data_IF_877964081015
#
_entry.id   IF_877964081015
#
_cell.length_a   1.000
_cell.length_b   1.000
_cell.length_c   1.000
_cell.angle_alpha   90.00
_cell.angle_beta   90.00
_cell.angle_gamma   90.00
#
_symmetry.space_group_name_H-M   'P 1'
#
loop_
_entity.id
_entity.type
_entity.pdbx_description
1 polymer ?
#
# COMPACT_ATOMS: atom_id res chain seq x y z
N UNK A 1 -18.77 -46.13 48.32
CA UNK A 1 -18.56 -45.49 49.40
C UNK A 1 -18.51 -46.12 50.47
N UNK A 2 -16.92 -46.86 50.38
CA UNK A 2 -16.26 -47.73 51.50
C UNK A 2 -15.65 -46.80 52.49
N UNK A 3 -16.20 -46.90 54.01
CA UNK A 3 -15.83 -46.44 54.79
C UNK A 3 -14.73 -47.58 55.55
N UNK A 4 -13.44 -47.24 55.73
CA UNK A 4 -12.44 -48.02 55.46
C UNK A 4 -12.70 -48.50 57.72
N UNK A 5 -12.87 -50.00 57.28
CA UNK A 5 -13.16 -50.86 58.57
C UNK A 5 -12.45 -50.41 59.64
N UNK A 6 -11.21 -49.87 59.46
CA UNK A 6 -9.74 -49.58 60.64
C UNK A 6 -10.18 -48.18 61.26
N UNK A 7 -10.79 -47.20 60.55
CA UNK A 7 -11.54 -45.73 60.43
C UNK A 7 -12.59 -46.16 61.80
N UNK A 8 -13.57 -46.77 61.28
CA UNK A 8 -14.60 -47.32 61.80
C UNK A 8 -14.47 -47.41 63.74
N UNK A 9 -13.24 -48.61 63.43
CA UNK A 9 -12.91 -49.03 64.57
C UNK A 9 -12.38 -47.97 66.06
N UNK A 10 -11.49 -47.33 64.75
CA UNK A 10 -10.59 -46.42 65.91
C UNK A 10 -11.52 -44.95 66.03
N UNK A 11 -12.69 -44.76 65.78
CA UNK A 11 -13.24 -43.91 65.99
C UNK A 11 -14.50 -44.20 67.34
N UNK A 12 -15.24 -45.76 67.09
CA UNK A 12 -15.89 -46.04 68.04
C UNK A 12 -14.93 -46.69 69.58
N UNK A 13 -13.89 -47.64 69.57
CA UNK A 13 -13.01 -47.56 70.37
C UNK A 13 -11.92 -47.13 70.99
N UNK A 14 -11.83 -46.15 70.69
CA UNK A 14 -10.58 -45.08 71.06
C UNK A 14 -9.57 -45.69 70.61
N UNK A 15 -8.38 -45.02 70.84
CA UNK A 15 -6.86 -45.36 70.78
C UNK A 15 -6.26 -46.15 72.10
N UNK A 16 -7.26 -46.85 73.10
CA UNK A 16 -6.79 -47.16 74.20
C UNK A 16 -7.76 -48.79 74.60
N UNK A 17 -7.03 -49.81 74.98
CA UNK A 17 -7.98 -50.43 75.17
C UNK A 17 -9.02 -50.66 76.40
N UNK A 18 -8.63 -49.32 77.14
CA UNK A 18 -9.51 -49.07 77.96
C UNK A 18 -11.46 -49.28 77.90
N UNK A 19 -11.81 -49.41 76.66
CA UNK A 19 -12.83 -49.09 75.90
C UNK A 19 -13.29 -50.50 75.45
N UNK A 20 -12.92 -51.44 75.58
CA UNK A 20 -13.13 -52.97 75.90
C UNK A 20 -14.79 -53.04 76.05
N UNK A 21 -15.17 -53.00 77.07
CA UNK A 21 -16.73 -53.19 77.46
C UNK A 21 -17.53 -52.84 76.40
N UNK A 22 -17.34 -51.92 75.39
CA UNK A 22 -18.32 -51.46 74.13
C UNK A 22 -18.29 -52.26 73.16
N UNK A 23 -17.25 -53.62 73.18
CA UNK A 23 -17.08 -54.46 72.04
C UNK A 23 -18.61 -55.36 71.97
N UNK A 24 -18.79 -55.87 73.19
CA UNK A 24 -20.47 -56.19 72.46
C UNK A 24 -21.62 -55.97 72.31
N UNK A 25 -21.57 -54.51 72.47
CA UNK A 25 -22.80 -53.33 71.40
C UNK A 25 -22.12 -53.63 70.44
N UNK A 26 -20.76 -52.90 70.19
CA UNK A 26 -20.54 -53.07 68.73
C UNK A 26 -20.93 -54.33 67.79
N UNK A 27 -20.57 -55.46 68.42
CA UNK A 27 -20.69 -56.71 67.75
C UNK A 27 -22.76 -56.43 67.89
N UNK A 28 -23.30 -56.20 68.63
CA UNK A 28 -24.77 -56.17 68.29
C UNK A 28 -25.41 -55.11 67.43
N UNK A 29 -24.91 -53.79 67.11
CA UNK A 29 -25.07 -52.68 66.08
C UNK A 29 -24.81 -53.97 65.16
N UNK A 30 -23.21 -54.09 64.69
CA UNK A 30 -22.55 -54.68 63.32
C UNK A 30 -23.49 -56.18 63.15
N UNK A 31 -24.00 -56.82 63.86
CA UNK A 31 -25.02 -57.91 63.86
C UNK A 31 -26.51 -57.72 63.28
N UNK A 32 -26.88 -56.52 64.11
CA UNK A 32 -28.34 -56.07 63.48
C UNK A 32 -27.74 -55.12 62.02
N UNK A 33 -26.71 -54.48 61.61
CA UNK A 33 -26.45 -54.27 60.73
C UNK A 33 -26.71 -55.13 59.51
N UNK A 34 -25.74 -56.23 60.03
CA UNK A 34 -25.40 -57.79 58.92
C UNK A 34 -27.04 -58.40 58.82
N UNK A 35 -27.88 -58.39 59.66
CA UNK A 35 -29.20 -58.97 59.44
C UNK A 35 -30.23 -58.19 59.26
N UNK A 36 -30.27 -56.49 59.04
CA UNK A 36 -30.84 -56.04 58.21
C UNK A 36 -30.22 -55.92 56.41
N UNK A 37 -28.90 -56.29 56.14
CA UNK A 37 -28.34 -56.14 54.63
C UNK A 37 -28.70 -57.70 54.39
N UNK A 38 -28.55 -58.77 55.69
CA UNK A 38 -28.83 -59.77 54.48
C UNK A 38 -29.98 -59.77 54.17
N UNK A 39 -31.50 -59.11 55.11
CA UNK A 39 -32.41 -58.88 54.73
C UNK A 39 -33.22 -58.03 53.77
N UNK A 40 -32.06 -57.11 53.07
CA UNK A 40 -32.30 -56.58 52.03
C UNK A 40 -31.36 -57.01 50.76
N UNK A 41 -30.61 -58.05 51.22
CA UNK A 41 -30.30 -59.37 49.98
C UNK A 41 -30.82 -60.52 50.26
N UNK A 42 -31.70 -60.49 50.41
CA UNK A 42 -32.51 -62.17 50.65
C UNK A 42 -32.25 -62.78 49.16
N UNK A 43 -31.75 -64.15 49.51
CA UNK A 43 -31.46 -64.46 47.51
C UNK A 43 -32.45 -65.57 47.56
N UNK A 44 -33.41 -65.24 48.12
CA UNK A 44 -34.51 -66.59 48.15
C UNK A 44 -36.02 -66.01 47.19
N UNK A 45 -35.83 -64.80 47.00
CA UNK A 45 -36.87 -63.89 45.89
C UNK A 45 -36.44 -62.94 44.82
N UNK A 46 -35.26 -63.46 44.12
CA UNK A 46 -35.21 -62.52 43.09
C UNK A 46 -36.28 -62.03 42.51
N UNK A 47 -36.78 -60.65 42.83
CA UNK A 47 -37.97 -59.95 42.21
C UNK A 47 -38.01 -59.96 40.61
N UNK A 48 -38.16 -61.41 39.90
CA UNK A 48 -38.31 -61.31 39.08
C UNK A 48 -39.17 -60.83 37.61
N UNK A 49 -39.64 -59.83 38.41
CA UNK A 49 -39.84 -58.80 37.57
C UNK A 49 -39.29 -57.21 37.64
N UNK A 50 -39.04 -57.16 38.45
CA UNK A 50 -37.31 -55.90 38.53
C UNK A 50 -36.50 -56.34 37.97
N UNK A 51 -35.97 -57.96 37.57
CA UNK A 51 -34.76 -57.92 37.23
C UNK A 51 -34.98 -57.68 35.09
N UNK A 52 -36.31 -58.63 34.91
CA UNK A 52 -37.10 -58.42 33.43
C UNK A 52 -37.25 -56.52 33.31
N UNK A 53 -37.14 -56.16 34.38
CA UNK A 53 -37.80 -54.79 33.88
C UNK A 53 -36.19 -53.67 33.38
N UNK A 54 -35.32 -54.27 34.46
CA UNK A 54 -34.38 -53.82 34.37
C UNK A 54 -33.16 -54.41 33.15
N UNK A 55 -33.55 -55.89 32.41
CA UNK A 55 -33.33 -55.94 31.49
C UNK A 55 -33.90 -55.57 30.17
N UNK A 56 -35.15 -55.41 29.95
CA UNK A 56 -36.07 -54.68 29.14
C UNK A 56 -35.64 -53.38 29.06
N UNK A 57 -35.09 -53.00 30.11
CA UNK A 57 -35.06 -51.34 30.67
C UNK A 57 -33.17 -51.27 29.49
N UNK A 58 -32.39 -52.27 29.54
CA UNK A 58 -31.29 -52.22 29.39
C UNK A 58 -31.36 -52.71 27.75
N UNK A 59 -32.21 -53.80 27.18
CA UNK A 59 -32.55 -53.43 25.77
C UNK A 59 -33.22 -52.50 25.16
N UNK A 60 -34.19 -51.81 25.49
CA UNK A 60 -34.41 -50.56 25.04
C UNK A 60 -33.64 -49.33 24.93
N UNK A 61 -32.44 -49.03 25.27
CA UNK A 61 -31.33 -48.46 25.62
C UNK A 61 -30.78 -49.29 24.58
N UNK A 62 -30.53 -50.12 24.12
CA UNK A 62 -29.43 -50.96 23.72
C UNK A 62 -30.05 -50.20 22.27
N UNK A 63 -31.19 -50.44 21.75
CA UNK A 63 -32.04 -50.53 20.76
C UNK A 63 -32.47 -48.77 20.04
N UNK A 64 -32.34 -47.80 21.21
CA UNK A 64 -32.48 -46.56 21.01
C UNK A 64 -30.59 -46.01 20.85
N UNK A 65 -29.88 -46.54 21.22
CA UNK A 65 -28.39 -46.33 21.06
C UNK A 65 -27.99 -47.03 19.97
N UNK A 66 -28.78 -48.01 18.96
CA UNK A 66 -28.44 -48.15 17.82
C UNK A 66 -28.82 -47.01 16.89
N UNK A 67 -30.34 -46.67 17.13
CA UNK A 67 -31.02 -45.76 16.19
C UNK A 67 -30.13 -44.70 16.11
N UNK A 68 -30.16 -43.93 17.59
CA UNK A 68 -28.92 -42.62 17.31
C UNK A 68 -27.65 -43.06 16.51
N UNK A 69 -26.72 -44.20 17.00
CA UNK A 69 -26.19 -44.20 16.32
C UNK A 69 -26.07 -44.09 14.27
N UNK A 70 -27.08 -44.84 14.31
CA UNK A 70 -27.24 -44.41 12.73
C UNK A 70 -27.57 -43.20 12.10
N UNK A 71 -28.62 -42.57 13.19
CA UNK A 71 -29.11 -40.94 12.36
C UNK A 71 -27.70 -40.16 12.56
N UNK A 72 -26.69 -40.19 13.45
CA UNK A 72 -25.45 -39.93 13.95
C UNK A 72 -24.40 -40.48 12.82
N UNK A 73 -24.73 -41.40 12.23
CA UNK A 73 -23.92 -41.34 10.76
C UNK A 73 -24.64 -41.01 9.63
N UNK A 74 -25.97 -40.35 9.43
CA UNK A 74 -26.65 -40.00 8.27
C UNK A 74 -26.39 -38.73 8.19
N UNK A 75 -26.51 -38.12 9.50
CA UNK A 75 -26.14 -36.65 9.51
C UNK A 75 -24.40 -36.05 9.48
N UNK A 76 -23.83 -37.07 9.92
CA UNK A 76 -22.58 -36.89 9.42
C UNK A 76 -21.92 -37.08 7.94
N UNK A 77 -23.13 -37.87 7.05
CA UNK A 77 -22.31 -37.65 6.21
C UNK A 77 -23.34 -36.71 5.13
N UNK A 78 -24.50 -36.12 5.75
CA UNK A 78 -25.11 -34.97 4.84
C UNK A 78 -24.12 -33.96 5.26
N UNK A 79 -23.31 -33.84 6.50
CA UNK A 79 -23.14 -32.29 6.58
C UNK A 79 -21.40 -32.43 5.87
N UNK A 80 -20.72 -33.77 5.77
CA UNK A 80 -19.49 -34.11 4.99
C UNK A 80 -20.15 -33.50 3.29
N UNK A 81 -20.86 -34.33 2.82
CA UNK A 81 -21.60 -33.86 1.61
C UNK A 81 -21.70 -32.22 1.36
N UNK A 82 -22.58 -31.64 2.71
CA UNK A 82 -22.55 -30.30 2.02
C UNK A 82 -21.37 -29.42 2.45
N UNK A 83 -20.33 -30.03 3.32
CA UNK A 83 -19.37 -29.48 3.49
C UNK A 83 -18.26 -29.52 2.29
N UNK A 84 -18.51 -30.23 1.20
CA UNK A 84 -18.16 -30.52 -0.08
C UNK A 84 -18.29 -29.80 -1.10
N UNK A 85 -19.95 -29.70 -1.22
CA UNK A 85 -20.58 -28.93 -2.00
C UNK A 85 -20.36 -27.50 -1.84
N UNK A 86 -20.02 -26.70 -0.61
CA UNK A 86 -19.47 -25.19 0.03
C UNK A 86 -18.35 -24.71 -0.44
N UNK A 87 -17.30 -25.96 -0.45
CA UNK A 87 -16.02 -26.06 -0.83
C UNK A 87 -16.03 -25.64 -2.70
N UNK A 88 -16.25 -25.64 -3.26
CA UNK A 88 -16.73 -26.02 -4.40
C UNK A 88 -17.13 -24.63 -4.78
N UNK A 89 -18.65 -24.32 -4.19
CA UNK A 89 -18.77 -22.80 -4.33
C UNK A 89 -17.84 -21.62 -3.66
N UNK A 90 -17.12 -22.13 -2.53
CA UNK A 90 -16.01 -21.30 -2.04
C UNK A 90 -15.12 -20.95 -3.11
N UNK A 91 -14.71 -22.28 -3.91
CA UNK A 91 -13.45 -22.20 -4.58
C UNK A 91 -13.96 -20.98 -6.12
N UNK A 92 -15.34 -20.98 -6.31
CA UNK A 92 -15.64 -20.37 -7.56
C UNK A 92 -16.18 -19.21 -7.32
N UNK A 93 -16.64 -18.82 -6.35
CA UNK A 93 -16.93 -17.35 -5.44
C UNK A 93 -15.25 -16.51 -5.65
N UNK A 94 -14.13 -17.14 -5.53
CA UNK A 94 -12.85 -17.25 -5.08
C UNK A 94 -12.29 -16.80 -6.54
N UNK A 95 -12.63 -17.45 -7.44
CA UNK A 95 -12.19 -17.34 -8.84
C UNK A 95 -12.74 -15.94 -9.69
N UNK A 96 -13.74 -15.65 -9.09
CA UNK A 96 -14.46 -14.90 -9.56
C UNK A 96 -14.38 -13.54 -8.88
N UNK A 97 -14.02 -13.36 -7.84
CA UNK A 97 -13.16 -12.67 -6.96
C UNK A 97 -12.22 -11.84 -8.00
N UNK A 98 -11.34 -12.87 -7.80
CA UNK A 98 -9.94 -12.68 -8.49
C UNK A 98 -10.31 -12.10 -9.76
N UNK A 99 -11.08 -12.40 -10.92
CA UNK A 99 -11.13 -12.48 -12.33
C UNK A 99 -12.03 -10.26 -11.70
N UNK A 100 -12.84 -10.53 -11.11
CA UNK A 100 -13.06 -9.43 -10.94
C UNK A 100 -12.02 -7.79 -10.44
N UNK A 101 -11.19 -8.41 -9.69
CA UNK A 101 -10.30 -7.47 -9.35
C UNK A 101 -9.24 -7.21 -10.49
N UNK A 102 -9.18 -7.94 -11.18
CA UNK A 102 -8.09 -7.81 -12.23
C UNK A 102 -8.84 -7.49 -13.18
N UNK A 103 -10.17 -7.33 -13.19
CA UNK A 103 -11.06 -6.37 -14.74
C UNK A 103 -11.13 -4.71 -13.69
N UNK A 104 -11.20 -5.01 -12.58
CA UNK A 104 -11.01 -3.63 -12.14
C UNK A 104 -9.81 -3.08 -12.42
N UNK A 105 -8.89 -3.70 -12.25
CA UNK A 105 -7.32 -3.27 -11.99
C UNK A 105 -6.76 -2.89 -13.86
N UNK A 106 -7.72 -3.42 -14.65
CA UNK A 106 -7.63 -3.29 -15.90
C UNK A 106 -8.61 -1.57 -16.52
N UNK A 107 -9.55 -1.85 -15.66
CA UNK A 107 -10.60 -0.14 -15.94
C UNK A 107 -9.62 0.88 -15.36
N UNK A 108 -9.20 0.91 -14.30
CA UNK A 108 -8.50 1.87 -13.70
C UNK A 108 -7.02 2.37 -14.47
N UNK A 109 -6.19 1.05 -15.16
CA UNK A 109 -5.17 1.19 -15.93
C UNK A 109 -5.69 2.12 -17.38
N UNK A 110 -7.52 1.72 -18.15
CA UNK A 110 -7.67 2.43 -19.38
C UNK A 110 -7.98 3.81 -18.92
N UNK A 111 -8.50 3.68 -17.60
CA UNK A 111 -9.06 5.44 -17.34
C UNK A 111 -7.90 6.06 -16.96
N UNK A 112 -6.88 5.83 -16.70
CA UNK A 112 -5.20 6.75 -16.81
C UNK A 112 -4.99 7.56 -18.19
N UNK A 113 -4.98 5.81 -18.78
CA UNK A 113 -4.61 6.25 -20.35
C UNK A 113 -5.83 6.87 -20.98
N UNK A 114 -6.97 7.63 -20.81
CA UNK A 114 -8.01 8.12 -21.35
C UNK A 114 -7.50 9.25 -20.86
N UNK A 115 -7.28 9.50 -19.67
CA UNK A 115 -7.12 10.70 -18.87
C UNK A 115 -5.92 11.63 -19.71
N UNK A 116 -4.66 11.08 -19.73
CA UNK A 116 -3.59 11.31 -20.34
C UNK A 116 -3.99 12.02 -21.95
N UNK A 117 -4.70 11.24 -22.47
CA UNK A 117 -5.12 11.60 -24.20
C UNK A 117 -5.87 12.74 -24.39
N UNK A 118 -6.82 12.56 -23.23
CA UNK A 118 -7.66 14.01 -23.06
C UNK A 118 -6.90 15.22 -23.17
N UNK A 119 -5.76 14.64 -21.96
CA UNK A 119 -4.93 16.16 -21.94
C UNK A 119 -3.98 16.06 -22.65
N UNK A 120 -3.62 15.64 -23.61
CA UNK A 120 -2.83 15.22 -25.45
C UNK A 120 -3.78 15.44 -26.06
N UNK A 121 -5.01 15.94 -26.45
CA UNK A 121 -5.56 16.79 -27.09
C UNK A 121 -5.86 18.28 -26.86
N UNK A 122 -6.31 18.70 -25.46
CA UNK A 122 -6.16 19.68 -25.07
C UNK A 122 -5.04 20.54 -25.13
N UNK A 123 -4.08 19.88 -24.97
CA UNK A 123 -2.54 20.77 -24.99
C UNK A 123 -1.97 20.94 -26.71
N UNK A 124 -2.57 20.36 -27.38
CA UNK A 124 -2.42 20.07 -29.04
C UNK A 124 -3.41 21.53 -29.40
N UNK A 125 -4.71 21.55 -28.80
CA UNK A 125 -5.62 22.49 -28.99
C UNK A 125 -5.08 23.64 -28.49
N UNK A 126 -4.72 23.89 -27.31
CA UNK A 126 -4.38 25.23 -27.03
C UNK A 126 -3.11 25.55 -27.12
N UNK A 127 -2.10 24.68 -28.00
CA UNK A 127 -0.71 25.16 -28.59
C UNK A 127 -0.79 25.75 -29.56
N UNK A 128 -2.32 25.49 -30.63
CA UNK A 128 -2.83 26.14 -32.01
C UNK A 128 -2.76 27.44 -32.24
N UNK A 129 -3.82 28.08 -31.33
CA UNK A 129 -4.18 29.49 -30.91
C UNK A 129 -4.20 30.07 -29.40
N UNK A 130 -4.17 28.82 -28.53
CA UNK A 130 -4.72 29.42 -27.04
C UNK A 130 -3.51 30.43 -26.24
N UNK A 131 -4.01 31.15 -24.83
CA UNK A 131 -2.98 31.87 -24.48
C UNK A 131 -2.04 31.09 -23.57
N UNK A 132 -1.30 31.61 -23.06
CA UNK A 132 -0.04 30.49 -22.31
C UNK A 132 -0.87 30.23 -21.42
N UNK A 133 -1.58 30.62 -20.40
CA UNK A 133 -2.13 30.75 -19.35
C UNK A 133 -2.39 28.52 -19.50
N UNK A 134 -3.45 28.54 -20.01
CA UNK A 134 -3.96 27.00 -20.21
C UNK A 134 -2.90 26.40 -20.60
N UNK A 135 -1.93 26.31 -21.38
CA UNK A 135 -0.67 25.46 -22.03
C UNK A 135 0.21 25.18 -20.73
N UNK A 136 0.30 26.23 -19.76
CA UNK A 136 1.04 25.92 -18.52
C UNK A 136 -0.20 24.86 -17.61
N UNK A 137 -1.40 25.26 -17.24
CA UNK A 137 -2.21 24.30 -16.71
C UNK A 137 -2.35 23.03 -16.59
N UNK A 138 -2.30 22.77 -18.36
CA UNK A 138 -2.41 21.50 -18.99
C UNK A 138 -0.86 20.64 -18.96
N UNK A 139 -0.14 21.19 -18.76
CA UNK A 139 1.23 20.92 -18.50
C UNK A 139 1.73 20.76 -17.04
N UNK A 140 1.05 21.19 -16.42
CA UNK A 140 0.89 20.95 -14.91
C UNK A 140 0.47 19.84 -14.97
N UNK A 141 -0.69 19.68 -15.20
CA UNK A 141 -1.31 18.18 -14.81
C UNK A 141 -0.67 17.15 -15.09
N UNK A 142 0.09 17.02 -16.61
CA UNK A 142 1.03 16.14 -16.47
C UNK A 142 1.94 15.31 -15.55
N UNK A 143 2.73 16.71 -15.14
CA UNK A 143 3.51 17.08 -13.61
C UNK A 143 2.85 16.10 -12.96
N UNK A 144 1.64 16.55 -12.53
CA UNK A 144 1.16 15.76 -11.35
C UNK A 144 0.47 14.14 -11.62
N UNK A 145 0.16 14.29 -12.72
CA UNK A 145 0.30 12.68 -12.95
C UNK A 145 1.26 11.57 -12.89
N UNK A 146 2.51 12.18 -13.10
CA UNK A 146 3.44 11.61 -12.88
C UNK A 146 4.02 11.28 -11.75
N UNK A 147 4.04 12.41 -10.70
CA UNK A 147 4.04 12.40 -9.34
C UNK A 147 3.34 11.62 -8.58
N UNK A 148 2.02 11.25 -8.45
CA UNK A 148 0.75 10.33 -8.27
C UNK A 148 1.06 9.00 -8.67
N UNK A 149 2.17 8.82 -10.09
CA UNK A 149 1.78 7.46 -10.39
C UNK A 149 3.25 6.79 -10.29
N UNK A 150 4.56 7.84 -10.11
CA UNK A 150 5.51 7.29 -10.23
C UNK A 150 6.61 6.06 -9.24
N UNK A 151 5.61 5.91 -8.05
CA UNK A 151 5.99 4.49 -7.26
C UNK A 151 5.24 3.48 -7.36
N UNK A 152 4.31 3.11 -7.87
CA UNK A 152 2.89 2.33 -8.91
C UNK A 152 4.15 1.67 -9.67
N UNK A 153 3.62 -0.24 -9.48
CA UNK A 153 3.96 -0.99 -10.02
C UNK A 153 3.68 -0.75 -11.67
N UNK A 154 2.59 -0.19 -12.04
CA UNK A 154 2.63 -0.34 -13.25
C UNK A 154 3.71 0.48 -14.13
N UNK A 155 4.61 -0.22 -14.26
CA UNK A 155 5.81 0.29 -15.11
C UNK A 155 5.46 1.18 -16.32
N UNK A 156 4.48 0.23 -17.20
CA UNK A 156 4.77 0.78 -18.53
C UNK A 156 3.91 2.15 -18.62
N UNK A 157 2.88 2.25 -17.62
CA UNK A 157 1.94 3.31 -17.80
C UNK A 157 2.39 4.16 -17.15
N UNK A 158 3.43 4.17 -15.90
CA UNK A 158 4.42 5.09 -15.16
C UNK A 158 5.49 5.51 -16.63
N UNK A 159 5.68 4.74 -17.61
CA UNK A 159 6.81 5.50 -18.41
C UNK A 159 6.26 5.55 -19.10
N UNK A 160 4.73 5.18 -20.32
CA UNK A 160 3.91 6.15 -20.94
C UNK A 160 3.93 7.97 -20.47
N UNK A 161 3.18 7.83 -19.14
CA UNK A 161 3.02 9.11 -18.92
C UNK A 161 4.83 10.24 -18.62
N UNK A 162 5.82 9.66 -18.18
CA UNK A 162 6.86 10.21 -18.25
C UNK A 162 7.33 10.77 -19.40
N UNK A 163 7.18 9.95 -20.61
CA UNK A 163 7.26 9.87 -21.88
C UNK A 163 6.59 11.10 -22.17
N UNK A 164 5.38 11.21 -22.03
CA UNK A 164 4.19 12.26 -22.65
C UNK A 164 5.06 13.83 -21.86
N UNK A 165 5.30 13.50 -20.12
CA UNK A 165 5.84 14.86 -19.77
C UNK A 165 6.49 15.36 -20.37
N UNK A 166 7.80 14.61 -20.79
CA UNK A 166 9.47 14.65 -21.47
C UNK A 166 8.98 14.90 -22.61
N UNK A 167 8.09 14.61 -23.51
CA UNK A 167 7.74 15.09 -24.92
C UNK A 167 7.48 16.51 -24.74
N UNK A 168 5.98 16.92 -24.08
CA UNK A 168 5.49 18.54 -23.71
C UNK A 168 6.76 19.17 -22.91
N UNK A 169 7.66 18.72 -22.11
CA UNK A 169 8.73 19.90 -21.69
C UNK A 169 9.00 20.11 -22.56
N UNK A 170 9.69 19.11 -23.58
CA UNK A 170 11.01 19.79 -24.96
C UNK A 170 9.93 20.43 -25.62
N UNK A 171 8.67 20.46 -25.97
CA UNK A 171 7.84 21.39 -27.10
C UNK A 171 7.53 22.55 -26.75
N UNK A 172 7.58 22.49 -25.25
CA UNK A 172 6.94 24.16 -24.98
C UNK A 172 8.58 24.76 -24.36
N UNK A 173 9.46 24.07 -24.09
CA UNK A 173 11.03 25.06 -23.49
C UNK A 173 11.69 25.32 -25.10
N UNK A 174 11.22 24.73 -26.22
CA UNK A 174 11.33 25.30 -27.86
C UNK A 174 10.71 26.89 -28.01
N UNK A 175 9.17 26.34 -27.68
CA UNK A 175 8.41 27.82 -27.85
C UNK A 175 8.89 28.81 -27.10
N UNK A 176 8.72 28.89 -26.16
CA UNK A 176 8.43 29.48 -24.83
C UNK A 176 10.43 30.01 -24.74
N UNK A 177 11.05 29.06 -25.29
CA UNK A 177 12.90 29.73 -25.24
C UNK A 177 12.74 30.12 -26.23
N UNK A 178 12.57 30.28 -27.95
CA UNK A 178 12.68 30.76 -28.17
C UNK A 178 12.14 32.65 -28.09
N UNK A 179 10.22 32.38 -28.28
CA UNK A 179 10.11 33.79 -27.36
C UNK A 179 10.80 34.80 -26.11
N UNK A 180 11.19 33.93 -25.38
CA UNK A 180 11.95 34.58 -24.40
C UNK A 180 13.17 34.93 -24.83
N UNK A 181 13.91 34.56 -25.33
CA UNK A 181 15.32 35.11 -26.04
C UNK A 181 15.16 36.44 -27.03
N UNK A 182 14.14 36.34 -28.11
CA UNK A 182 13.30 37.57 -28.62
C UNK A 182 13.14 38.81 -27.80
N UNK A 183 12.40 38.46 -26.40
CA UNK A 183 12.76 39.27 -25.62
C UNK A 183 13.59 39.81 -24.73
N UNK A 184 14.60 38.76 -24.38
CA UNK A 184 16.07 39.06 -24.03
C UNK A 184 16.87 40.19 -24.77
N UNK A 185 16.70 39.58 -26.67
CA UNK A 185 17.41 40.50 -27.59
C UNK A 185 17.02 41.77 -27.54
N UNK A 186 15.14 42.60 -27.21
CA UNK A 186 14.78 43.48 -26.71
C UNK A 186 15.20 44.41 -25.73
N UNK A 187 15.55 43.51 -24.88
CA UNK A 187 16.22 44.37 -23.58
C UNK A 187 17.41 44.23 -23.68
N UNK A 188 18.16 44.33 -24.96
CA UNK A 188 20.15 44.61 -24.84
C UNK A 188 20.19 43.18 -24.23
N UNK A 189 19.82 42.29 -23.61
CA UNK A 189 20.39 40.91 -22.78
C UNK A 189 21.27 40.53 -24.11
N UNK A 190 22.24 39.77 -22.73
CA UNK A 190 23.26 40.16 -21.94
C UNK A 190 23.51 41.70 -22.33
N UNK A 191 23.73 42.78 -21.09
CA UNK A 191 24.15 43.85 -21.62
C UNK A 191 25.62 44.29 -21.90
N UNK A 192 26.01 44.81 -22.57
CA UNK A 192 27.32 44.79 -23.21
C UNK A 192 27.54 46.66 -23.13
N UNK A 193 29.02 47.11 -22.76
CA UNK A 193 29.42 48.37 -22.83
C UNK A 193 28.38 48.92 -24.58
N UNK A 194 28.98 48.28 -25.29
CA UNK A 194 28.41 48.55 -26.54
C UNK A 194 26.73 49.50 -26.59
N UNK A 195 25.94 48.20 -25.32
CA UNK A 195 24.38 48.79 -25.70
C UNK A 195 23.81 49.82 -24.89
N UNK A 196 24.97 49.83 -23.59
CA UNK A 196 25.02 50.61 -22.47
C UNK A 196 24.61 52.06 -22.51
N UNK A 197 25.08 52.75 -24.00
CA UNK A 197 24.33 54.18 -24.31
C UNK A 197 22.83 54.45 -25.28
N UNK A 198 22.29 53.14 -25.73
CA UNK A 198 21.25 53.11 -26.20
C UNK A 198 20.09 53.19 -24.87
N UNK A 199 19.08 54.07 -24.99
CA UNK A 199 17.65 53.87 -24.23
C UNK A 199 16.92 52.25 -24.65
N UNK A 200 16.88 51.47 -23.35
CA UNK A 200 16.42 50.42 -23.36
C UNK A 200 15.11 50.69 -23.55
N UNK A 201 14.61 49.92 -25.21
CA UNK A 201 13.21 49.61 -25.29
C UNK A 201 12.33 48.68 -24.30
N UNK A 202 12.26 49.66 -22.96
CA UNK A 202 11.44 48.91 -21.55
C UNK A 202 10.24 49.43 -21.88
N UNK A 203 9.23 49.26 -22.56
CA UNK A 203 7.97 49.31 -22.73
C UNK A 203 7.39 48.73 -21.70
N UNK A 204 6.75 49.08 -20.99
CA UNK A 204 6.03 48.20 -20.36
C UNK A 204 5.28 47.14 -20.68
N UNK A 205 5.03 46.55 -21.59
CA UNK A 205 4.51 45.64 -22.37
C UNK A 205 5.63 44.59 -22.67
N UNK A 206 7.03 45.04 -22.78
CA UNK A 206 8.20 44.20 -23.19
C UNK A 206 8.39 43.48 -21.44
N UNK A 207 8.68 44.06 -20.86
CA UNK A 207 8.49 43.51 -19.27
C UNK A 207 7.52 43.55 -18.88
N UNK A 208 6.62 43.12 -19.21
CA UNK A 208 5.21 41.96 -18.32
C UNK A 208 5.52 41.30 -19.38
N UNK A 209 5.41 40.88 -20.97
CA UNK A 209 5.63 39.94 -21.61
C UNK A 209 7.15 39.06 -21.10
N UNK A 210 8.10 39.73 -20.63
CA UNK A 210 9.44 39.20 -20.02
C UNK A 210 8.90 38.32 -18.66
N UNK A 211 8.38 38.90 -17.70
CA UNK A 211 7.69 38.87 -16.89
C UNK A 211 6.86 37.32 -16.94
N UNK A 212 5.99 36.99 -17.48
CA UNK A 212 5.21 36.18 -17.75
C UNK A 212 5.73 35.07 -18.26
N UNK A 213 6.98 35.24 -19.44
CA UNK A 213 7.32 34.00 -20.02
C UNK A 213 8.88 33.49 -19.06
N UNK A 214 9.25 34.15 -18.21
CA UNK A 214 9.78 33.90 -16.96
C UNK A 214 9.39 33.12 -16.08
N UNK A 215 8.15 32.98 -15.40
CA UNK A 215 7.36 32.27 -14.76
C UNK A 215 6.66 31.15 -15.49
N UNK A 216 6.45 31.25 -16.46
CA UNK A 216 6.17 30.26 -17.68
C UNK A 216 6.59 29.19 -17.44
N UNK A 217 8.32 29.47 -17.89
CA UNK A 217 9.70 28.66 -18.37
C UNK A 217 9.98 28.17 -16.73
N UNK A 218 9.86 28.93 -15.27
CA UNK A 218 9.88 28.38 -14.50
C UNK A 218 8.54 27.05 -14.19
N UNK A 219 7.28 27.34 -14.61
CA UNK A 219 6.80 26.21 -14.48
C UNK A 219 6.90 25.08 -15.04
N UNK A 220 7.74 25.04 -16.55
CA UNK A 220 8.07 24.22 -17.37
C UNK A 220 8.77 23.26 -17.11
N UNK A 221 9.47 23.91 -15.79
CA UNK A 221 10.97 22.98 -15.47
C UNK A 221 10.36 21.37 -14.97
N UNK A 222 11.24 20.90 -14.91
CA UNK A 222 11.12 18.96 -14.52
C UNK A 222 11.04 19.14 -13.62
N UNK A 223 10.26 18.03 -12.80
CA UNK A 223 10.04 17.88 -11.43
C UNK A 223 11.08 17.31 -10.77
N UNK A 224 12.10 17.51 -9.66
CA UNK A 224 13.03 17.86 -8.75
C UNK A 224 12.89 16.21 -8.82
N UNK A 225 12.01 15.32 -8.08
CA UNK A 225 12.49 13.79 -8.44
C UNK A 225 12.15 13.45 -9.17
N UNK A 226 12.47 13.75 -10.53
CA UNK A 226 12.68 13.18 -12.16
C UNK A 226 14.33 13.43 -12.33
N UNK A 227 14.74 15.16 -11.62
CA UNK A 227 16.29 15.13 -11.84
C UNK A 227 17.31 14.59 -11.09
N UNK A 228 16.50 13.63 -9.92
CA UNK A 228 17.59 13.48 -8.87
C UNK A 228 17.24 12.16 -9.35
N UNK A 229 16.63 11.40 -10.27
CA UNK A 229 16.41 10.20 -10.93
C UNK A 229 17.44 9.70 -12.25
N UNK A 230 17.67 11.09 -12.68
CA UNK A 230 19.17 11.07 -13.60
C UNK A 230 20.27 11.11 -13.44
N UNK A 231 20.65 11.12 -12.29
CA UNK A 231 21.84 11.70 -11.78
C UNK A 231 23.07 10.67 -12.20
N UNK A 232 23.15 9.89 -13.09
CA UNK A 232 24.17 8.68 -13.13
C UNK A 232 24.73 8.83 -14.64
N UNK A 233 24.00 9.51 -15.86
CA UNK A 233 24.63 9.02 -17.01
C UNK A 233 23.59 10.23 -18.12
N UNK A 234 25.04 10.47 -18.34
CA UNK A 234 24.73 11.83 -19.85
C UNK A 234 24.49 13.60 -19.72
N UNK A 235 26.06 13.98 -20.24
CA UNK A 235 25.86 15.58 -19.97
C UNK A 235 25.58 16.57 -20.15
N UNK A 236 26.54 17.49 -19.80
CA UNK A 236 26.61 18.64 -18.68
C UNK A 236 25.66 20.20 -18.99
N UNK A 237 24.33 19.83 -19.04
CA UNK A 237 23.38 20.86 -18.70
C UNK A 237 23.13 20.80 -16.98
N UNK A 238 23.62 21.78 -16.73
CA UNK A 238 23.32 22.27 -14.92
C UNK A 238 21.93 21.93 -14.44
N UNK A 239 21.42 21.15 -14.68
CA UNK A 239 19.83 20.62 -14.36
C UNK A 239 19.42 21.49 -12.40
N UNK A 240 20.31 22.03 -12.02
CA UNK A 240 20.18 22.53 -10.65
C UNK A 240 19.70 23.76 -10.81
N UNK A 241 20.42 24.56 -11.98
CA UNK A 241 19.46 25.68 -12.33
C UNK A 241 18.07 26.12 -13.02
N UNK A 242 17.54 26.94 -12.52
CA UNK A 242 15.80 27.12 -12.99
C UNK A 242 16.31 27.76 -14.30
N UNK A 243 15.47 26.43 -15.34
CA UNK A 243 15.03 26.77 -16.63
C UNK A 243 15.18 28.52 -17.49
N UNK A 244 14.52 29.35 -16.86
CA UNK A 244 14.78 30.70 -17.54
C UNK A 244 16.27 31.47 -17.06
N UNK A 245 16.37 31.17 -16.19
CA UNK A 245 18.27 31.02 -15.98
C UNK A 245 19.32 30.22 -16.66
N UNK A 246 19.20 29.55 -17.54
CA UNK A 246 19.85 28.55 -17.99
C UNK A 246 19.76 29.21 -19.74
N UNK A 247 18.96 29.59 -20.04
CA UNK A 247 18.51 30.23 -21.41
C UNK A 247 19.12 31.64 -20.79
N UNK A 248 18.94 32.43 -19.95
CA UNK A 248 19.58 33.86 -20.02
C UNK A 248 21.30 33.59 -19.56
N UNK A 249 21.79 32.18 -19.46
CA UNK A 249 23.01 32.52 -19.61
C UNK A 249 23.42 31.55 -20.47
N UNK A 250 22.95 31.11 -21.66
CA UNK A 250 23.67 30.95 -23.22
C UNK A 250 24.23 31.82 -24.27
N UNK A 251 23.60 33.14 -23.77
CA UNK A 251 24.64 34.00 -24.55
C UNK A 251 26.41 34.72 -23.65
N UNK A 252 25.73 33.87 -22.72
CA UNK A 252 27.01 34.60 -22.11
C UNK A 252 28.04 33.60 -22.26
N UNK A 253 27.61 32.44 -22.14
CA UNK A 253 28.46 30.91 -22.51
C UNK A 253 29.08 31.14 -23.72
N UNK A 254 28.20 31.55 -24.84
CA UNK A 254 28.76 31.97 -26.03
C UNK A 254 30.15 32.48 -25.94
N UNK A 255 30.02 34.17 -25.62
CA UNK A 255 30.65 34.67 -25.71
C UNK A 255 31.89 34.48 -25.05
N UNK A 256 32.06 33.84 -23.62
CA UNK A 256 32.66 33.39 -22.76
C UNK A 256 33.76 32.11 -23.85
N UNK A 257 33.09 30.96 -24.84
CA UNK A 257 33.70 30.53 -25.18
C UNK A 257 34.45 30.45 -26.19
N UNK A 258 33.57 31.86 -27.37
CA UNK A 258 34.23 32.31 -28.09
C UNK A 258 35.69 33.38 -27.73
N UNK A 259 35.70 33.81 -26.83
CA UNK A 259 36.68 34.65 -26.26
C UNK A 259 37.61 34.26 -25.52
N UNK A 260 37.63 32.81 -25.08
CA UNK A 260 38.60 32.38 -24.12
C UNK A 260 38.59 31.10 -24.15
N UNK A 261 38.50 30.48 -25.77
CA UNK A 261 38.67 29.02 -25.93
C UNK A 261 38.64 29.30 -27.57
N UNK A 262 38.35 30.21 -27.80
CA UNK A 262 38.40 30.77 -29.85
C UNK A 262 40.24 30.19 -29.86
N UNK A 263 40.66 29.99 -31.18
CA UNK A 263 41.89 30.19 -31.48
C UNK A 263 42.53 31.19 -32.21
N UNK A 264 41.60 32.15 -31.61
CA UNK A 264 42.67 34.04 -31.51
C UNK A 264 43.34 34.15 -30.27
N UNK A 265 44.48 34.66 -30.88
CA UNK A 265 45.24 35.61 -29.19
C UNK A 265 44.79 36.15 -28.64
N UNK A 266 43.50 36.25 -28.00
CA UNK A 266 42.90 36.69 -27.26
C UNK A 266 43.44 36.53 -25.69
N UNK A 267 43.33 35.40 -25.45
CA UNK A 267 43.94 35.19 -24.02
C UNK A 267 45.53 34.99 -23.81
N UNK A 268 45.58 36.84 -23.11
CA UNK A 268 46.54 37.30 -22.18
C UNK A 268 46.33 36.43 -20.76
N UNK A 269 47.19 35.72 -20.29
CA UNK A 269 46.96 35.93 -18.95
C UNK A 269 46.22 36.83 -18.35
N UNK A 270 47.14 37.53 -18.37
CA UNK A 270 47.17 39.61 -17.61
C UNK A 270 46.12 40.09 -17.78
N UNK A 271 44.94 39.34 -18.75
CA UNK A 271 43.24 39.57 -18.80
C UNK A 271 42.73 38.82 -17.77
N UNK A 272 42.57 37.55 -18.15
CA UNK A 272 42.31 36.67 -17.10
C UNK A 272 41.98 37.23 -15.49
N UNK A 273 43.29 37.71 -15.21
CA UNK A 273 43.05 38.60 -13.93
C UNK A 273 42.37 39.19 -13.48
N UNK A 274 42.25 40.45 -14.13
CA UNK A 274 42.14 41.15 -14.39
C UNK A 274 39.93 41.30 -14.52
N UNK A 275 39.60 40.25 -14.73
CA UNK A 275 38.52 39.97 -15.20
C UNK A 275 37.99 39.43 -14.26
N UNK A 276 38.22 38.55 -13.17
CA UNK A 276 38.54 37.38 -11.94
C UNK A 276 37.76 38.90 -11.01
N UNK A 277 39.03 39.86 -10.98
CA UNK A 277 39.03 41.33 -9.99
C UNK A 277 37.42 42.07 -10.11
N UNK A 278 36.80 41.30 -11.59
CA UNK A 278 35.52 42.81 -11.38
C UNK A 278 34.52 41.60 -11.12
N UNK A 279 34.52 40.56 -11.12
CA UNK A 279 33.82 39.42 -10.75
C UNK A 279 33.35 39.66 -8.90
N UNK A 280 33.91 40.28 -8.07
CA UNK A 280 33.65 40.46 -6.66
C UNK A 280 32.67 41.79 -6.72
#
# INVERSE_FOLDING_TARGET
MFLDVVEFFNSELGSDLSDAKKIPEIIDKISKYEEELEREFNPHNPDLARVNSFIKTAENAIEKIKDLSEKCEELRKSANSDSESLKSIKEDFSSKIKELKEAESLYCYFQWILKVEKHNASMEEALKNGPMYPIIDVYTKFKEFWEQLRTSDCKNLVTYIKKTMIYWHDVLREKFGMEFQKILGSLYWPVSSANLKMPPNQSSDTLMKFNQLFLALCKIALPDAYIKTQDIKDDVEDTSLLLPLQLMLQPLQKRFIFHFMGKKLTNRLDKILNELSNVG
#
